data_IF_677837684562
#
_entry.id   IF_677837684562
#
_cell.length_a   1.000
_cell.length_b   1.000
_cell.length_c   1.000
_cell.angle_alpha   90.00
_cell.angle_beta   90.00
_cell.angle_gamma   90.00
#
_symmetry.space_group_name_H-M   'P 1'
#
loop_
_entity.id
_entity.type
_entity.pdbx_description
1 polymer ?
#
# COMPACT_ATOMS: atom_id res chain seq x y z
N UNK A 1 36.36 -24.09 39.97
CA UNK A 1 35.87 -22.44 40.12
C UNK A 1 35.07 -22.28 38.63
N UNK A 2 35.72 -22.26 37.32
CA UNK A 2 34.51 -22.36 36.38
C UNK A 2 33.13 -23.11 36.42
N UNK A 3 32.79 -23.81 36.32
CA UNK A 3 31.62 -24.38 36.76
C UNK A 3 30.78 -24.01 37.66
N UNK A 4 31.33 -22.46 38.82
CA UNK A 4 30.14 -22.19 39.80
C UNK A 4 30.12 -20.93 38.84
N UNK A 5 30.55 -20.39 38.07
CA UNK A 5 30.41 -18.91 37.40
C UNK A 5 28.91 -18.98 36.18
N UNK A 6 29.33 -20.67 35.93
CA UNK A 6 28.23 -20.63 34.57
C UNK A 6 26.88 -20.95 35.16
N UNK A 7 26.68 -21.72 36.09
CA UNK A 7 25.36 -21.84 37.79
C UNK A 7 24.57 -20.62 38.19
N UNK A 8 25.14 -19.32 37.99
CA UNK A 8 24.77 -17.70 38.13
C UNK A 8 24.17 -17.52 36.95
N UNK A 9 24.35 -17.45 35.93
CA UNK A 9 23.82 -16.75 34.54
C UNK A 9 22.65 -17.61 34.46
N UNK A 10 22.28 -18.65 34.89
CA UNK A 10 20.80 -18.99 34.35
C UNK A 10 20.06 -19.09 35.89
N UNK A 11 20.08 -18.26 37.04
CA UNK A 11 19.30 -17.87 37.63
C UNK A 11 18.62 -15.93 37.73
N UNK A 12 19.61 -15.49 36.76
CA UNK A 12 18.90 -14.27 36.34
C UNK A 12 17.21 -14.39 35.76
N UNK A 13 16.91 -15.48 35.52
CA UNK A 13 15.71 -15.34 34.74
C UNK A 13 14.52 -14.82 35.99
N UNK A 14 14.70 -13.31 35.92
CA UNK A 14 13.77 -12.49 36.87
C UNK A 14 12.32 -13.55 37.08
N UNK A 15 12.39 -13.75 38.56
CA UNK A 15 11.03 -13.93 39.04
C UNK A 15 10.10 -12.30 38.51
N UNK A 16 9.53 -12.43 37.07
CA UNK A 16 8.64 -11.77 37.05
C UNK A 16 8.01 -11.21 38.07
N UNK A 17 7.90 -10.66 38.69
CA UNK A 17 6.89 -9.77 39.52
C UNK A 17 5.09 -10.24 39.63
N UNK A 18 4.61 -10.76 39.79
CA UNK A 18 2.76 -10.66 39.26
C UNK A 18 2.45 -9.34 38.77
N UNK A 19 2.95 -8.16 39.33
CA UNK A 19 2.99 -7.13 39.05
C UNK A 19 3.58 -6.70 37.63
N UNK A 20 4.49 -6.99 37.38
CA UNK A 20 5.31 -6.74 36.00
C UNK A 20 4.00 -7.72 34.90
N UNK A 21 4.13 -8.91 35.14
CA UNK A 21 2.93 -9.71 34.49
C UNK A 21 1.57 -9.01 34.60
N UNK A 22 0.86 -8.86 35.68
CA UNK A 22 -0.34 -7.66 35.23
C UNK A 22 -0.09 -6.61 34.38
N UNK A 23 1.17 -5.76 34.22
CA UNK A 23 1.22 -4.73 33.79
C UNK A 23 1.33 -4.83 32.18
N UNK A 24 2.14 -5.95 32.13
CA UNK A 24 2.40 -6.78 30.37
C UNK A 24 1.30 -7.01 29.65
N UNK A 25 0.41 -7.81 30.43
CA UNK A 25 -0.95 -8.26 30.00
C UNK A 25 -2.20 -7.20 30.28
N UNK A 26 -2.60 -6.20 31.11
CA UNK A 26 -3.26 -4.96 30.61
C UNK A 26 -2.73 -4.12 29.61
N UNK A 27 -0.94 -4.02 29.12
CA UNK A 27 -0.67 -3.10 28.01
C UNK A 27 -1.13 -3.82 26.81
N UNK A 28 -0.88 -5.34 26.86
CA UNK A 28 -1.29 -6.14 25.31
C UNK A 28 -3.01 -6.26 25.30
N UNK A 29 -3.64 -6.03 26.35
CA UNK A 29 -5.30 -6.19 26.28
C UNK A 29 -5.42 -4.94 25.31
N UNK A 30 -4.87 -4.11 25.52
CA UNK A 30 -5.52 -3.01 24.40
C UNK A 30 -5.96 -3.01 23.25
N UNK A 31 -4.02 -3.14 22.53
CA UNK A 31 -4.43 -3.73 21.28
C UNK A 31 -4.64 -4.68 20.69
N UNK A 32 -4.97 -5.90 21.77
CA UNK A 32 -5.67 -7.53 21.28
C UNK A 32 -6.99 -6.84 21.58
N UNK A 33 -7.77 -6.35 22.30
CA UNK A 33 -9.47 -5.81 21.78
C UNK A 33 -9.51 -5.15 21.15
N UNK A 34 -8.63 -4.24 20.73
CA UNK A 34 -8.91 -3.31 19.32
C UNK A 34 -8.50 -4.03 17.79
N UNK A 35 -7.89 -5.53 17.78
CA UNK A 35 -7.56 -5.81 16.66
C UNK A 35 -8.86 -6.94 16.54
N UNK A 36 -9.29 -7.14 17.58
CA UNK A 36 -10.44 -8.27 17.50
C UNK A 36 -12.34 -7.35 17.43
N UNK A 37 -12.07 -6.41 18.11
CA UNK A 37 -13.52 -5.54 17.49
C UNK A 37 -12.53 -4.74 15.98
N UNK A 38 -12.02 -4.26 15.37
CA UNK A 38 -11.76 -3.55 13.90
C UNK A 38 -11.07 -4.17 13.28
N UNK A 39 -10.57 -5.78 13.16
CA UNK A 39 -10.36 -6.57 12.59
C UNK A 39 -11.17 -7.66 12.32
N UNK A 40 -11.35 -8.43 13.52
CA UNK A 40 -12.37 -9.94 13.01
C UNK A 40 -13.19 -9.44 13.01
N UNK A 41 -13.76 -8.56 13.75
CA UNK A 41 -15.42 -8.46 13.69
C UNK A 41 -15.90 -8.05 12.45
N UNK A 42 -15.32 -6.65 12.16
CA UNK A 42 -15.51 -5.72 10.64
C UNK A 42 -14.92 -6.69 9.62
N UNK A 43 -14.05 -7.71 9.19
CA UNK A 43 -14.02 -8.65 8.38
C UNK A 43 -14.92 -9.70 8.59
N UNK A 44 -14.92 -10.32 9.50
CA UNK A 44 -16.37 -11.31 9.31
C UNK A 44 -17.89 -10.77 8.64
N UNK A 45 -17.95 -9.18 9.14
CA UNK A 45 -19.28 -8.88 9.19
C UNK A 45 -19.15 -8.57 7.38
N UNK A 46 -17.97 -7.81 6.69
CA UNK A 46 -17.63 -8.04 5.37
C UNK A 46 -17.84 -9.27 4.38
N UNK A 47 -17.62 -10.09 4.95
CA UNK A 47 -18.12 -11.81 4.18
C UNK A 47 -19.29 -12.13 4.41
N UNK A 48 -19.91 -11.95 5.42
CA UNK A 48 -21.62 -12.47 5.64
C UNK A 48 -22.19 -11.28 4.47
N UNK A 49 -22.45 -9.70 4.54
CA UNK A 49 -22.11 -9.18 3.65
C UNK A 49 -22.32 -9.37 2.18
N UNK A 50 -21.20 -10.03 1.76
CA UNK A 50 -21.00 -10.63 0.55
C UNK A 50 -22.16 -11.53 0.32
N UNK A 51 -22.53 -12.16 1.15
CA UNK A 51 -23.70 -12.94 0.46
C UNK A 51 -24.89 -12.49 1.03
N UNK A 52 -25.22 -11.11 0.76
CA UNK A 52 -26.47 -10.63 1.20
C UNK A 52 -26.24 -9.69 -0.09
N UNK A 53 -28.25 -9.22 0.09
CA UNK A 53 -28.61 -7.85 -0.85
C UNK A 53 -29.18 -6.89 0.35
N UNK A 54 -29.00 -5.19 -0.41
CA UNK A 54 -29.84 -4.51 0.34
C UNK A 54 -31.50 -4.67 0.07
N UNK A 55 -32.31 -4.51 0.82
CA UNK A 55 -33.52 -4.35 0.64
C UNK A 55 -34.30 -3.14 1.09
N UNK A 56 -34.89 -2.05 0.04
CA UNK A 56 -35.40 -1.33 0.58
C UNK A 56 -36.37 -0.76 0.95
N UNK A 57 -37.59 -2.40 1.35
CA UNK A 57 -38.93 -2.14 2.12
C UNK A 57 -38.05 -2.22 3.64
N UNK A 58 -37.31 -2.99 3.72
CA UNK A 58 -36.81 -3.20 5.28
C UNK A 58 -35.75 -2.23 5.67
N UNK A 59 -34.95 -1.47 4.58
CA UNK A 59 -34.10 -0.44 4.89
C UNK A 59 -33.07 -1.34 5.58
N UNK A 60 -32.83 -2.63 5.14
CA UNK A 60 -31.35 -3.78 5.91
C UNK A 60 -31.05 -4.53 4.44
N UNK A 61 -30.04 -5.51 5.43
CA UNK A 61 -29.45 -6.11 4.61
C UNK A 61 -30.18 -7.79 4.76
N UNK A 62 -30.50 -8.19 3.99
CA UNK A 62 -30.92 -9.60 4.01
C UNK A 62 -30.18 -10.97 3.21
N UNK A 63 -30.03 -12.15 3.58
CA UNK A 63 -29.53 -13.07 3.16
C UNK A 63 -29.98 -13.11 1.88
N UNK A 64 -29.42 -13.94 0.99
CA UNK A 64 -29.63 -14.71 -0.35
C UNK A 64 -29.98 -15.58 -0.22
N UNK A 65 -30.77 -16.11 -1.24
CA UNK A 65 -30.96 -17.52 -0.86
C UNK A 65 -31.36 -18.70 -2.09
N UNK A 66 -31.46 -19.91 -1.82
CA UNK A 66 -31.21 -20.79 -3.42
C UNK A 66 -30.40 -20.86 -4.05
N UNK A 67 -30.74 -20.70 -5.41
CA UNK A 67 -29.68 -20.40 -6.49
C UNK A 67 -29.15 -19.22 -6.54
N UNK A 68 -29.58 -17.95 -5.89
CA UNK A 68 -28.96 -16.71 -5.57
C UNK A 68 -27.91 -16.29 -4.85
N UNK A 69 -27.51 -17.61 -3.97
CA UNK A 69 -26.55 -17.54 -2.99
C UNK A 69 -25.33 -16.78 -2.92
N UNK A 70 -24.77 -17.03 -4.17
CA UNK A 70 -23.47 -16.65 -5.23
C UNK A 70 -23.75 -15.53 -5.90
N UNK A 71 -24.85 -14.58 -6.19
CA UNK A 71 -25.42 -13.96 -7.23
C UNK A 71 -24.26 -12.79 -6.83
N UNK A 72 -23.76 -12.17 -5.93
CA UNK A 72 -22.96 -10.88 -5.73
C UNK A 72 -21.49 -11.48 -6.39
N UNK A 73 -21.22 -12.64 -6.41
CA UNK A 73 -19.46 -13.34 -7.11
C UNK A 73 -19.75 -13.28 -8.43
N UNK A 74 -20.67 -13.65 -8.92
CA UNK A 74 -21.13 -13.76 -10.32
C UNK A 74 -21.15 -12.47 -10.99
N UNK A 75 -21.71 -11.32 -10.48
CA UNK A 75 -22.04 -10.04 -10.56
C UNK A 75 -20.87 -9.42 -10.47
N UNK A 76 -19.61 -9.65 -9.61
CA UNK A 76 -17.90 -9.21 -9.80
C UNK A 76 -17.61 -8.78 -11.60
N UNK A 77 -18.10 -10.75 -12.07
CA UNK A 77 -17.04 -10.56 -13.76
C UNK A 77 -18.22 -10.08 -14.39
N UNK A 78 -19.22 -9.50 -14.17
CA UNK A 78 -20.04 -9.01 -15.01
C UNK A 78 -20.48 -7.09 -14.86
N UNK A 79 -19.07 -7.07 -14.47
CA UNK A 79 -19.20 -5.59 -14.10
C UNK A 79 -20.08 -4.50 -15.77
N UNK A 80 -19.18 -5.27 -16.70
CA UNK A 80 -20.26 -4.53 -17.68
C UNK A 80 -21.44 -3.80 -18.07
N UNK A 81 -22.49 -4.54 -17.42
CA UNK A 81 -23.56 -4.20 -17.02
C UNK A 81 -23.86 -2.77 -16.02
N UNK A 82 -22.89 -2.64 -15.56
CA UNK A 82 -22.70 -1.15 -15.04
C UNK A 82 -21.82 -0.15 -15.75
N UNK A 83 -21.78 -0.27 -16.92
CA UNK A 83 -20.57 0.49 -17.57
C UNK A 83 -19.08 0.60 -17.15
N UNK A 84 -18.76 0.07 -16.57
CA UNK A 84 -17.50 -0.47 -16.02
C UNK A 84 -16.14 -2.02 -16.56
N UNK A 85 -15.15 -1.36 -16.90
CA UNK A 85 -14.26 -3.11 -17.60
C UNK A 85 -13.58 -3.51 -16.90
N UNK A 86 -13.57 -4.64 -16.13
CA UNK A 86 -13.14 -5.40 -15.31
C UNK A 86 -11.75 -5.13 -16.11
N UNK A 87 -11.33 -5.91 -16.65
CA UNK A 87 -10.32 -5.68 -17.73
C UNK A 87 -9.30 -4.85 -17.52
N UNK A 88 -10.02 -3.61 -17.68
CA UNK A 88 -9.38 -2.02 -17.48
C UNK A 88 -8.96 -1.82 -16.05
N UNK A 89 -9.75 -2.12 -15.02
CA UNK A 89 -9.89 -1.64 -13.82
C UNK A 89 -8.27 -2.36 -13.32
N UNK A 90 -8.02 -3.86 -13.64
CA UNK A 90 -7.25 -5.06 -13.88
C UNK A 90 -5.70 -4.53 -14.22
N UNK A 91 -6.10 -4.10 -14.98
CA UNK A 91 -4.64 -3.50 -16.23
C UNK A 91 -4.47 -2.26 -15.41
N UNK A 92 -5.26 -1.25 -15.25
CA UNK A 92 -4.78 -0.19 -14.56
C UNK A 92 -4.23 -0.45 -13.22
N UNK A 93 -4.79 -1.04 -12.56
CA UNK A 93 -4.06 -1.67 -10.95
C UNK A 93 -2.83 -2.04 -11.29
N UNK A 94 -2.94 -3.15 -12.50
CA UNK A 94 -1.16 -4.00 -12.05
C UNK A 94 -0.36 -2.77 -12.91
N UNK A 95 -0.81 -1.94 -13.85
CA UNK A 95 0.28 -0.82 -14.45
C UNK A 95 0.72 0.13 -13.20
N UNK A 96 -0.53 0.69 -12.15
CA UNK A 96 -0.27 1.27 -11.27
C UNK A 96 0.98 0.64 -10.16
N UNK A 97 1.18 -0.68 -9.95
CA UNK A 97 1.78 -1.38 -9.30
C UNK A 97 3.24 -1.60 -9.98
N UNK A 98 3.04 -2.00 -11.11
CA UNK A 98 4.73 -2.24 -11.79
C UNK A 98 5.40 -0.78 -11.96
N UNK A 99 4.33 0.15 -12.22
CA UNK A 99 5.36 1.34 -12.44
C UNK A 99 5.85 1.82 -11.04
N UNK A 100 4.84 1.76 -9.82
CA UNK A 100 5.13 2.05 -8.93
C UNK A 100 6.51 1.46 -7.89
N UNK A 101 6.78 0.31 -8.68
CA UNK A 101 7.91 -0.56 -8.05
C UNK A 101 9.47 -0.54 -9.11
N UNK A 102 8.52 -0.06 -10.45
CA UNK A 102 10.39 0.35 -11.38
C UNK A 102 10.47 1.61 -10.66
N UNK A 103 9.79 2.90 -10.90
CA UNK A 103 10.23 4.14 -10.88
C UNK A 103 9.84 4.76 -9.62
N UNK A 104 9.81 4.19 -8.38
CA UNK A 104 9.34 4.26 -7.11
C UNK A 104 10.45 3.42 -6.24
N UNK A 105 10.12 2.39 -6.07
CA UNK A 105 10.96 1.62 -4.98
C UNK A 105 12.51 1.43 -5.72
N UNK A 106 12.93 1.27 -7.03
CA UNK A 106 13.95 1.59 -7.13
C UNK A 106 15.21 2.72 -6.97
N UNK A 107 14.55 3.52 -7.53
CA UNK A 107 15.12 4.64 -6.97
C UNK A 107 15.23 5.33 -5.67
N UNK A 108 14.18 4.68 -5.05
CA UNK A 108 14.03 4.85 -3.45
C UNK A 108 15.24 4.44 -2.91
N UNK A 109 15.58 2.85 -3.57
CA UNK A 109 16.56 2.51 -2.53
C UNK A 109 18.11 3.17 -3.07
N UNK A 110 18.26 3.68 -4.14
CA UNK A 110 19.23 4.23 -4.66
C UNK A 110 19.54 5.49 -3.99
N UNK A 111 18.85 6.42 -3.83
CA UNK A 111 18.66 7.91 -2.97
C UNK A 111 18.54 7.20 -1.21
N UNK A 112 18.06 6.59 -0.75
CA UNK A 112 17.98 6.08 0.35
C UNK A 112 19.55 5.57 1.16
N UNK A 113 20.45 5.22 -0.43
CA UNK A 113 21.63 4.80 0.11
C UNK A 113 22.41 5.78 -0.08
N UNK A 114 22.24 6.82 -0.91
CA UNK A 114 22.43 8.28 -0.89
C UNK A 114 22.52 8.80 0.43
N UNK A 115 21.52 8.95 0.56
CA UNK A 115 21.72 9.85 2.22
C UNK A 115 21.83 9.17 3.39
N UNK A 116 22.02 7.80 2.85
CA UNK A 116 22.96 6.49 4.54
C UNK A 116 24.05 7.17 4.36
N UNK A 117 25.00 7.20 3.30
CA UNK A 117 26.65 7.38 2.91
C UNK A 117 26.83 8.56 3.20
N UNK A 118 25.62 9.90 3.58
CA UNK A 118 25.63 11.12 3.89
C UNK A 118 26.79 11.92 3.14
N UNK A 119 25.85 11.81 1.75
CA UNK A 119 27.04 12.58 0.46
C UNK A 119 26.74 14.04 0.44
N UNK A 120 26.84 14.84 -0.07
CA UNK A 120 26.70 16.27 -0.79
C UNK A 120 25.30 16.57 -0.46
N UNK A 121 25.04 17.50 0.64
CA UNK A 121 23.09 17.72 0.06
C UNK A 121 22.74 16.63 0.93
N UNK A 122 23.02 16.01 1.75
CA UNK A 122 22.27 15.01 1.90
C UNK A 122 20.85 15.08 2.25
N UNK A 123 20.92 16.13 3.76
CA UNK A 123 20.16 16.54 4.70
C UNK A 123 18.88 18.26 4.13
N UNK A 124 19.66 18.00 3.13
CA UNK A 124 18.70 18.72 1.54
C UNK A 124 17.56 18.19 0.79
N UNK A 125 18.25 17.12 0.26
CA UNK A 125 17.39 16.07 -0.33
C UNK A 125 16.52 15.64 0.66
N UNK A 126 17.10 15.11 1.73
CA UNK A 126 16.65 14.10 2.82
C UNK A 126 14.83 15.25 3.31
N UNK A 127 15.16 15.98 3.70
CA UNK A 127 14.33 17.34 3.80
C UNK A 127 13.31 17.23 2.80
N UNK A 128 13.68 18.16 1.29
CA UNK A 128 12.89 18.30 0.29
C UNK A 128 11.76 16.77 -0.38
N UNK A 129 12.79 15.71 -0.31
CA UNK A 129 11.82 14.31 -0.31
C UNK A 129 10.83 13.74 0.53
N UNK A 130 11.10 14.02 1.47
CA UNK A 130 9.74 14.00 2.61
C UNK A 130 9.36 14.78 2.57
N UNK A 131 9.29 16.65 2.26
CA UNK A 131 8.32 17.48 2.23
C UNK A 131 6.30 17.08 1.65
N UNK A 132 6.39 16.61 0.76
CA UNK A 132 5.12 15.91 -0.25
C UNK A 132 4.75 14.99 1.02
N UNK A 133 5.12 14.32 1.81
CA UNK A 133 4.46 13.04 2.00
C UNK A 133 3.89 13.36 4.05
N UNK A 134 4.36 15.02 4.26
CA UNK A 134 3.73 15.45 5.48
C UNK A 134 2.81 16.67 5.41
N UNK A 135 2.58 16.86 3.61
CA UNK A 135 1.62 17.67 3.54
C UNK A 135 0.09 16.82 3.39
N UNK A 136 -1.59 17.02 3.60
CA UNK A 136 -2.40 16.49 3.37
C UNK A 136 -2.58 16.27 2.18
N UNK A 137 -2.90 14.50 1.45
CA UNK A 137 -3.04 14.25 0.41
C UNK A 137 -3.61 15.02 -0.61
N UNK A 138 -5.05 15.94 0.41
CA UNK A 138 -6.51 16.42 -0.37
C UNK A 138 -5.51 17.92 -0.55
N UNK A 139 -4.88 18.25 0.46
CA UNK A 139 -4.27 19.86 -0.34
C UNK A 139 -3.71 19.88 -1.47
N UNK A 140 -2.67 18.74 -1.37
CA UNK A 140 -1.59 18.26 -2.49
C UNK A 140 -2.48 18.74 -3.75
N UNK A 141 -3.48 17.49 -4.05
CA UNK A 141 -4.13 17.21 -5.21
C UNK A 141 -4.94 18.31 -5.31
N UNK A 142 -5.54 18.86 -4.73
CA UNK A 142 -6.17 20.38 -5.40
C UNK A 142 -5.33 21.47 -5.21
N UNK A 143 -4.26 21.66 -5.03
CA UNK A 143 -3.23 22.54 -5.37
C UNK A 143 -2.50 21.73 -6.52
N UNK A 144 -2.15 20.44 -6.84
CA UNK A 144 -1.79 19.83 -8.37
C UNK A 144 -3.00 19.96 -9.20
N UNK A 145 -4.05 19.76 -9.02
CA UNK A 145 -5.63 19.84 -9.79
C UNK A 145 -5.64 21.57 -10.39
N UNK A 146 -5.42 22.22 -9.39
CA UNK A 146 -5.72 23.59 -9.65
C UNK A 146 -4.67 24.24 -10.78
N UNK A 147 -2.88 23.76 -10.04
CA UNK A 147 -2.07 23.90 -11.28
C UNK A 147 -2.23 23.79 -12.72
N UNK A 148 -2.60 22.40 -13.13
CA UNK A 148 -2.45 21.51 -14.10
C UNK A 148 -3.70 22.03 -14.86
N UNK A 149 -5.09 22.32 -14.45
CA UNK A 149 -5.69 22.33 -15.46
C UNK A 149 -6.24 24.03 -15.54
N UNK A 150 -5.73 24.73 -14.59
CA UNK A 150 -5.94 26.31 -14.53
C UNK A 150 -4.69 27.25 -14.97
N UNK A 151 -3.45 26.59 -15.26
CA UNK A 151 -2.18 27.33 -16.01
C UNK A 151 -1.95 26.60 -16.64
N UNK A 152 -1.65 25.00 -16.62
CA UNK A 152 -0.98 24.38 -17.45
C UNK A 152 -1.38 24.08 -18.75
N UNK A 153 -2.89 23.26 -18.47
CA UNK A 153 -3.63 23.44 -19.35
C UNK A 153 -4.15 24.65 -20.51
N UNK A 154 -4.07 25.60 -20.29
CA UNK A 154 -4.71 26.73 -20.14
C UNK A 154 -3.57 27.50 -21.36
N UNK A 155 -2.35 27.34 -20.89
CA UNK A 155 -1.40 27.81 -22.22
C UNK A 155 -1.08 27.00 -23.09
N UNK A 156 -1.40 25.61 -22.38
CA UNK A 156 -1.22 24.69 -24.11
C UNK A 156 -2.67 24.97 -24.79
N UNK A 157 -3.54 25.94 -24.60
CA UNK A 157 -4.57 26.03 -25.40
C UNK A 157 -6.13 25.24 -24.81
N UNK A 158 -5.84 24.18 -24.20
CA UNK A 158 -6.83 22.90 -23.96
C UNK A 158 -8.01 23.58 -22.83
N UNK A 159 -9.11 23.20 -23.33
CA UNK A 159 -10.30 23.64 -22.36
C UNK A 159 -11.19 22.07 -21.61
N UNK A 160 -11.76 22.30 -20.83
CA UNK A 160 -12.40 21.58 -19.52
C UNK A 160 -10.89 21.35 -18.46
N UNK A 161 -11.00 20.02 -18.05
CA UNK A 161 -9.97 19.34 -17.27
C UNK A 161 -8.81 19.32 -17.91
N UNK A 162 -8.83 19.44 -19.76
CA UNK A 162 -6.94 19.79 -20.09
C UNK A 162 -6.88 18.81 -19.78
N UNK A 163 -5.05 18.33 -19.34
CA UNK A 163 -4.17 17.26 -19.39
C UNK A 163 -5.04 16.17 -18.71
N UNK A 164 -5.50 16.81 -17.54
CA UNK A 164 -6.63 15.71 -16.44
C UNK A 164 -7.96 15.33 -16.83
N UNK A 165 -8.33 15.52 -18.06
CA UNK A 165 -9.49 14.53 -18.82
C UNK A 165 -9.30 13.22 -18.53
N UNK A 166 -9.94 13.08 -18.04
CA UNK A 166 -10.40 11.02 -17.81
C UNK A 166 -10.73 10.19 -19.07
N UNK A 167 -11.22 10.98 -19.86
CA UNK A 167 -10.79 10.60 -21.33
C UNK A 167 -9.73 10.40 -22.37
N UNK A 168 -9.11 11.26 -21.45
CA UNK A 168 -7.57 12.14 -22.46
C UNK A 168 -6.72 10.80 -21.70
N UNK A 169 -5.58 10.46 -23.00
CA UNK A 169 -4.69 9.27 -22.71
C UNK A 169 -3.27 9.88 -21.88
N UNK A 170 -3.72 11.24 -21.92
CA UNK A 170 -2.75 12.10 -20.77
C UNK A 170 -3.04 11.94 -18.95
N UNK A 171 -4.26 11.77 -18.84
CA UNK A 171 -4.20 11.74 -17.63
C UNK A 171 -4.18 10.90 -16.50
N UNK A 172 -4.28 9.92 -17.03
CA UNK A 172 -3.29 7.96 -16.09
C UNK A 172 -1.49 8.20 -15.74
N UNK A 173 -0.85 8.53 -17.11
CA UNK A 173 0.41 9.07 -16.78
C UNK A 173 0.90 9.80 -15.90
N UNK A 174 0.02 11.53 -16.16
CA UNK A 174 0.54 12.44 -15.14
C UNK A 174 0.03 12.48 -13.75
N UNK A 175 -1.14 11.41 -13.62
CA UNK A 175 -1.24 11.01 -12.40
C UNK A 175 -0.28 10.16 -11.68
N UNK A 176 -0.39 8.93 -12.34
CA UNK A 176 1.16 7.66 -11.81
C UNK A 176 2.31 8.58 -11.81
N UNK A 177 2.45 9.72 -11.97
CA UNK A 177 3.63 10.36 -11.70
C UNK A 177 3.20 11.32 -10.67
N UNK A 178 2.41 12.00 -10.46
CA UNK A 178 2.02 12.27 -9.60
C UNK A 178 2.09 11.45 -8.20
N UNK A 179 1.26 10.25 -8.23
CA UNK A 179 1.06 9.40 -6.99
C UNK A 179 3.07 9.10 -6.36
N UNK A 180 3.42 8.59 -8.19
CA UNK A 180 4.89 8.41 -7.08
C UNK A 180 6.29 9.36 -6.33
N UNK A 181 5.74 10.66 -7.45
CA UNK A 181 6.35 11.41 -6.61
C UNK A 181 6.23 11.54 -5.02
N UNK A 182 4.74 11.64 -4.81
CA UNK A 182 3.93 11.94 -3.57
C UNK A 182 4.32 10.72 -2.30
N UNK A 183 4.67 9.55 -2.93
CA UNK A 183 4.40 7.94 -2.15
C UNK A 183 6.19 7.84 -1.88
N UNK A 184 7.25 8.42 -2.66
CA UNK A 184 8.98 8.38 -2.92
C UNK A 184 9.80 8.55 -1.23
N UNK A 185 9.09 10.08 -1.13
CA UNK A 185 9.81 10.77 0.11
C UNK A 185 9.73 9.61 1.22
N UNK A 186 8.46 8.96 1.72
CA UNK A 186 8.31 8.03 2.46
C UNK A 186 9.30 6.70 2.52
N UNK A 187 9.21 6.26 0.95
CA UNK A 187 9.99 4.69 1.03
C UNK A 187 11.10 5.31 1.29
N UNK A 188 11.79 6.55 0.54
CA UNK A 188 13.19 7.10 0.87
C UNK A 188 13.67 6.67 1.97
N UNK A 189 12.71 7.29 3.37
CA UNK A 189 13.16 6.84 4.76
C UNK A 189 12.97 5.61 5.40
N UNK A 190 12.28 5.18 5.25
CA UNK A 190 11.82 3.57 5.61
C UNK A 190 13.60 2.89 4.78
N UNK A 191 13.84 3.12 3.70
CA UNK A 191 14.99 2.24 3.23
C UNK A 191 16.10 2.90 4.02
N UNK A 192 15.98 4.12 3.93
CA UNK A 192 17.57 4.76 5.28
C UNK A 192 17.93 4.50 6.21
N UNK A 193 16.46 4.34 7.07
CA UNK A 193 16.08 3.69 8.44
C UNK A 193 16.84 2.17 8.74
N UNK A 194 15.94 1.28 7.45
CA UNK A 194 16.96 0.37 6.88
C UNK A 194 18.31 -0.37 6.82
N UNK A 195 19.12 0.51 6.02
CA UNK A 195 20.01 0.35 5.54
C UNK A 195 21.39 1.09 6.90
N UNK A 196 20.44 1.76 7.98
CA UNK A 196 21.37 2.48 9.12
C UNK A 196 21.55 1.18 10.14
N UNK A 197 20.89 -0.11 9.99
CA UNK A 197 20.88 -1.05 10.35
C UNK A 197 21.74 -2.12 10.28
N UNK A 198 22.39 -1.92 9.27
CA UNK A 198 23.06 -2.89 8.21
C UNK A 198 25.06 -2.76 9.37
N UNK A 199 25.64 -3.38 9.69
CA UNK A 199 26.75 -3.20 10.12
C UNK A 199 27.61 -2.53 9.73
N UNK A 200 28.21 -1.33 10.31
CA UNK A 200 29.51 -0.68 10.31
C UNK A 200 30.45 -1.30 9.62
N UNK A 201 30.73 -2.51 9.91
CA UNK A 201 32.16 -3.09 10.20
C UNK A 201 32.09 -3.78 8.55
N UNK A 202 31.02 -4.01 8.07
CA UNK A 202 30.75 -4.52 6.71
C UNK A 202 31.21 -3.71 5.71
N UNK A 203 30.40 -1.90 6.74
CA UNK A 203 30.76 -1.15 5.54
C UNK A 203 31.93 -0.61 5.16
N UNK A 204 32.84 -0.85 5.95
CA UNK A 204 34.52 -0.54 6.43
C UNK A 204 35.23 -1.80 5.32
N UNK A 205 34.85 -2.88 6.26
CA UNK A 205 35.46 -3.88 5.42
C UNK A 205 35.36 -3.68 3.68
N UNK A 206 34.03 -3.77 3.11
CA UNK A 206 34.02 -3.49 1.51
C UNK A 206 35.11 -2.32 1.11
N UNK A 207 34.86 -1.10 1.91
CA UNK A 207 35.54 -0.01 1.51
C UNK A 207 37.10 -0.46 1.18
N UNK A 208 37.98 -1.13 2.21
CA UNK A 208 39.29 -1.38 2.60
C UNK A 208 39.46 -2.74 1.14
N UNK A 209 38.44 -3.33 0.91
CA UNK A 209 38.39 -4.39 -0.25
C UNK A 209 38.66 -3.63 -1.42
N UNK A 210 38.61 -2.18 -1.51
CA UNK A 210 38.03 -1.56 -2.96
C UNK A 210 37.27 -1.43 -3.45
N UNK A 211 36.03 -1.69 -3.21
CA UNK A 211 34.32 -1.95 -3.44
C UNK A 211 34.22 -0.34 -4.04
N UNK A 212 33.18 -0.41 -5.13
CA UNK A 212 32.70 0.84 -5.87
C UNK A 212 32.04 1.04 -4.91
N UNK A 213 30.84 2.25 -5.08
CA UNK A 213 30.04 2.34 -4.25
C UNK A 213 28.14 1.57 -4.55
N UNK A 214 28.69 1.09 -6.36
CA UNK A 214 27.43 0.44 -6.63
C UNK A 214 27.92 -1.01 -6.32
N UNK A 215 29.00 -1.27 -5.90
CA UNK A 215 29.34 -2.73 -5.66
C UNK A 215 28.69 -2.88 -3.84
N UNK A 216 28.89 -2.02 -3.50
CA UNK A 216 28.80 -1.72 -1.83
C UNK A 216 27.39 -1.53 -1.85
N UNK A 217 26.54 -0.84 -2.51
CA UNK A 217 25.06 -1.26 -2.70
C UNK A 217 24.70 -2.42 -2.79
N UNK A 218 25.07 -3.17 -3.72
CA UNK A 218 24.44 -4.20 -4.57
C UNK A 218 24.73 -5.60 -3.55
N UNK A 219 26.02 -6.04 -3.17
CA UNK A 219 26.44 -6.50 -2.48
C UNK A 219 26.30 -6.80 -0.73
N UNK A 220 26.72 -5.91 -0.20
CA UNK A 220 26.66 -5.57 1.46
C UNK A 220 25.72 -4.95 1.83
N UNK A 221 24.69 -3.71 1.15
CA UNK A 221 23.90 -3.12 1.66
C UNK A 221 22.33 -4.11 1.29
N UNK A 222 22.29 -4.07 -0.25
CA UNK A 222 21.09 -4.57 -0.40
C UNK A 222 20.90 -6.03 -0.20
N UNK A 223 21.49 -6.85 0.31
CA UNK A 223 21.41 -8.05 0.96
C UNK A 223 21.34 -7.80 2.43
N UNK A 224 22.24 -6.73 2.78
CA UNK A 224 21.49 -6.52 4.73
C UNK A 224 19.93 -5.97 4.79
N UNK A 225 19.63 -5.59 3.53
CA UNK A 225 18.42 -4.63 4.15
C UNK A 225 17.12 -5.55 3.17
N UNK A 226 17.35 -6.85 2.54
CA UNK A 226 16.79 -7.49 2.09
C UNK A 226 15.34 -7.95 2.19
N UNK A 227 15.20 -8.36 3.86
CA UNK A 227 14.30 -8.99 4.53
C UNK A 227 13.25 -7.52 4.52
N UNK A 228 13.59 -6.50 4.46
CA UNK A 228 12.83 -5.56 4.11
C UNK A 228 11.92 -4.85 2.99
N UNK A 229 12.80 -4.57 1.62
CA UNK A 229 12.73 -4.95 0.51
C UNK A 229 11.72 -5.97 0.22
N UNK A 230 11.78 -6.97 0.71
CA UNK A 230 10.81 -8.40 0.60
C UNK A 230 9.66 -8.22 1.12
N UNK A 231 9.51 -7.24 2.45
CA UNK A 231 8.07 -7.18 3.57
C UNK A 231 7.40 -5.93 2.30
N UNK A 232 8.49 -5.03 2.23
CA UNK A 232 7.64 -3.99 0.93
C UNK A 232 6.92 -4.15 0.06
N UNK A 233 7.82 -5.20 -1.03
CA UNK A 233 7.28 -5.69 -2.02
C UNK A 233 5.72 -6.58 -1.73
N UNK A 234 6.01 -7.64 -0.72
CA UNK A 234 4.82 -8.28 -0.09
C UNK A 234 3.63 -7.29 0.32
N UNK A 235 3.71 -6.58 1.20
CA UNK A 235 2.74 -5.28 0.78
C UNK A 235 1.69 -4.48 -0.06
N UNK A 236 2.61 -4.12 -1.20
CA UNK A 236 2.56 -3.65 -2.54
C UNK A 236 1.96 -4.16 -3.38
N UNK A 237 2.00 -5.78 -2.92
CA UNK A 237 1.68 -6.77 -4.14
C UNK A 237 -0.08 -6.35 -3.51
N UNK A 238 -0.54 -6.95 -2.17
CA UNK A 238 -1.93 -6.69 -0.99
C UNK A 238 -2.06 -5.12 -1.58
N UNK A 239 -1.30 -4.04 -1.86
CA UNK A 239 -1.92 -2.99 -2.49
C UNK A 239 -1.99 -2.80 -3.75
N UNK A 240 -2.17 -3.99 -4.53
CA UNK A 240 -2.78 -3.58 -6.13
C UNK A 240 -4.14 -3.43 -5.54
N UNK A 241 -4.96 -3.69 -5.37
CA UNK A 241 -6.13 -4.48 -5.24
C UNK A 241 -7.01 -3.17 -4.19
N UNK A 242 -6.37 -2.44 -3.39
CA UNK A 242 -6.76 -1.16 -2.33
C UNK A 242 -6.19 -0.24 -3.09
N UNK A 243 -4.92 0.30 -3.48
CA UNK A 243 -4.79 1.00 -4.17
C UNK A 243 -5.22 2.21 -5.49
N UNK A 244 -6.29 3.06 -4.73
CA UNK A 244 -7.09 4.22 -5.61
C UNK A 244 -6.08 5.31 -6.26
N UNK A 245 -4.99 5.24 -6.41
CA UNK A 245 -4.11 6.64 -7.02
C UNK A 245 -4.90 7.75 -6.42
N UNK A 246 -5.28 7.75 -5.39
CA UNK A 246 -5.45 9.10 -5.27
C UNK A 246 -6.99 9.60 -6.25
N UNK A 247 -7.23 8.72 -6.89
CA UNK A 247 -8.30 9.40 -8.31
C UNK A 247 -9.80 10.04 -7.58
N UNK A 248 -10.34 9.17 -6.31
CA UNK A 248 -11.17 9.76 -5.54
C UNK A 248 -11.01 11.33 -5.51
N UNK A 249 -9.86 11.64 -5.06
CA UNK A 249 -9.83 12.88 -4.82
C UNK A 249 -9.63 13.90 -6.22
N UNK A 250 -9.23 13.30 -7.02
CA UNK A 250 -8.90 14.47 -8.55
C UNK A 250 -10.80 13.99 -9.39
N UNK A 251 -11.45 13.62 -8.62
CA UNK A 251 -12.77 12.81 -9.84
C UNK A 251 -14.30 12.52 -8.85
N UNK A 252 -14.04 11.96 -7.84
CA UNK A 252 -15.21 11.41 -6.41
C UNK A 252 -15.68 10.42 -6.85
N UNK A 253 -16.75 10.92 -7.73
CA UNK A 253 -17.09 9.15 -8.10
C UNK A 253 -16.42 8.33 -9.98
N UNK A 254 -16.49 6.95 -9.22
CA UNK A 254 -16.02 6.24 -10.47
C UNK A 254 -16.08 6.40 -11.97
N UNK A 255 -17.67 7.02 -11.91
CA UNK A 255 -18.43 7.26 -13.58
C UNK A 255 -18.00 8.62 -13.85
N UNK A 256 -16.91 9.30 -13.06
CA UNK A 256 -16.38 10.59 -14.14
C UNK A 256 -15.22 9.88 -14.95
N UNK A 257 -14.61 8.90 -13.99
CA UNK A 257 -13.30 8.56 -14.71
C UNK A 257 -12.95 6.99 -14.66
N UNK A 258 -14.06 6.24 -15.80
CA UNK A 258 -13.97 4.60 -15.67
C UNK A 258 -12.72 4.15 -16.28
N UNK A 259 -12.72 4.68 -17.42
CA UNK A 259 -11.31 4.39 -18.54
C UNK A 259 -9.97 4.62 -17.34
N UNK A 260 -9.52 5.38 -16.65
CA UNK A 260 -8.43 5.65 -15.63
C UNK A 260 -8.65 5.15 -14.28
N UNK A 261 -9.67 4.30 -14.10
CA UNK A 261 -9.88 3.55 -13.01
C UNK A 261 -9.20 2.60 -12.31
N UNK A 262 -8.65 2.19 -11.41
CA UNK A 262 -8.00 0.92 -10.47
C UNK A 262 -8.72 0.42 -9.41
N UNK A 263 -8.56 -1.06 -9.77
CA UNK A 263 -9.86 -1.61 -8.72
C UNK A 263 -9.77 -1.05 -7.35
N UNK A 264 -8.85 -0.57 -6.41
CA UNK A 264 -8.89 0.20 -5.19
C UNK A 264 -10.05 1.43 -5.27
N UNK A 265 -9.61 2.15 -6.33
CA UNK A 265 -10.45 3.27 -6.68
C UNK A 265 -12.37 2.98 -7.02
N UNK A 266 -12.23 2.20 -7.68
CA UNK A 266 -13.96 1.39 -8.03
C UNK A 266 -14.65 0.76 -6.43
N UNK A 267 -13.74 -0.03 -6.10
CA UNK A 267 -13.98 -0.16 -4.49
C UNK A 267 -14.22 0.94 -3.78
N UNK A 268 -13.70 1.99 -3.50
CA UNK A 268 -13.67 2.84 -2.58
C UNK A 268 -14.86 4.07 -2.90
N UNK A 269 -14.49 4.08 -4.38
CA UNK A 269 -15.84 4.95 -4.55
C UNK A 269 -17.16 3.89 -4.92
N UNK A 270 -17.43 2.97 -4.84
CA UNK A 270 -18.80 2.34 -4.36
C UNK A 270 -18.87 2.22 -3.38
N UNK A 271 -17.88 1.74 -2.24
CA UNK A 271 -18.34 2.16 -0.92
C UNK A 271 -18.29 3.27 0.10
N UNK A 272 -18.43 4.49 -0.89
CA UNK A 272 -18.29 5.61 -0.50
C UNK A 272 -19.81 6.02 0.87
N UNK A 273 -19.45 6.37 1.73
CA UNK A 273 -20.59 6.26 3.31
C UNK A 273 -21.63 7.75 1.81
N UNK A 274 -22.89 6.52 2.17
CA UNK A 274 -24.06 7.62 1.81
C UNK A 274 -24.91 6.55 0.96
N UNK A 275 -26.92 7.01 2.06
CA UNK A 275 -27.70 5.81 1.15
C UNK A 275 -27.58 5.57 0.30
N UNK A 276 -27.40 6.53 -1.35
CA UNK A 276 -27.03 5.77 -2.88
C UNK A 276 -26.28 4.80 -3.11
N UNK A 277 -25.48 4.11 -1.96
CA UNK A 277 -24.56 3.29 -2.17
C UNK A 277 -24.83 2.01 -1.40
N UNK A 278 -25.55 2.12 -0.71
CA UNK A 278 -26.06 0.83 0.07
C UNK A 278 -26.39 -0.49 -0.89
N UNK A 279 -26.95 -0.26 -1.81
CA UNK A 279 -26.96 -1.66 -2.98
C UNK A 279 -25.84 -1.89 -3.33
N UNK A 280 -24.25 -1.24 -3.18
CA UNK A 280 -23.10 -1.45 -3.56
C UNK A 280 -22.53 -2.38 -2.50
N UNK A 281 -22.90 -2.39 -1.34
CA UNK A 281 -21.81 -2.79 -0.55
C UNK A 281 -21.81 -4.30 -0.44
N UNK A 282 -22.90 -5.39 -0.59
CA UNK A 282 -22.76 -6.53 -0.36
C UNK A 282 -21.98 -7.06 -1.92
N UNK A 283 -21.92 -6.53 -2.77
CA UNK A 283 -21.18 -6.56 -4.40
C UNK A 283 -19.73 -6.11 -4.18
N UNK A 284 -19.01 -5.15 -3.49
CA UNK A 284 -17.89 -4.52 -2.97
C UNK A 284 -17.37 -5.38 -2.01
N UNK A 285 -18.11 -5.82 -0.93
CA UNK A 285 -17.29 -7.25 -0.10
C UNK A 285 -17.62 -8.53 -0.80
N UNK A 286 -18.28 -8.91 -1.75
CA UNK A 286 -17.81 -10.08 -2.39
C UNK A 286 -16.81 -9.98 -3.81
N UNK A 287 -16.57 -8.68 -4.20
CA UNK A 287 -15.01 -8.43 -4.79
C UNK A 287 -14.46 -8.23 -4.00
N UNK A 288 -13.77 -7.41 -2.86
CA UNK A 288 -13.15 -7.41 -2.15
C UNK A 288 -12.36 -8.86 -1.22
N UNK A 289 -14.18 -9.89 -1.19
CA UNK A 289 -12.93 -10.75 -1.48
C UNK A 289 -11.86 -11.61 -2.15
N UNK A 290 -12.97 -12.11 -3.39
CA UNK A 290 -12.11 -11.95 -4.76
C UNK A 290 -10.62 -11.66 -4.95
N UNK A 291 -10.72 -10.38 -4.45
CA UNK A 291 -9.26 -9.92 -4.40
C UNK A 291 -8.34 -10.14 -3.30
N UNK A 292 -8.79 -10.22 -2.17
CA UNK A 292 -8.05 -11.15 -1.11
C UNK A 292 -7.65 -12.48 -1.73
N UNK A 293 -7.92 -13.36 -2.09
CA UNK A 293 -7.55 -14.91 -2.78
C UNK A 293 -6.79 -14.35 -3.63
N UNK A 294 -7.13 -13.54 -4.29
CA UNK A 294 -5.91 -13.42 -5.86
C UNK A 294 -4.54 -12.79 -4.80
N UNK A 295 -4.98 -11.89 -4.12
CA UNK A 295 -3.56 -11.33 -2.98
C UNK A 295 -2.87 -12.75 -2.15
N UNK A 296 -3.54 -12.89 -1.67
CA UNK A 296 -2.91 -13.91 -0.74
C UNK A 296 -2.25 -15.16 -1.58
N UNK A 297 -2.62 -15.53 -3.04
CA UNK A 297 -1.92 -16.71 -3.57
C UNK A 297 -0.92 -15.79 -4.24
N UNK A 298 -0.86 -14.33 -4.88
CA UNK A 298 0.10 -13.49 -5.08
C UNK A 298 1.56 -13.19 -4.23
N UNK A 299 0.87 -13.56 -3.01
CA UNK A 299 2.06 -13.36 -1.72
C UNK A 299 2.91 -14.36 -1.46
N UNK A 300 1.79 -15.54 -1.43
CA UNK A 300 2.33 -16.80 -1.36
C UNK A 300 3.71 -17.53 -2.25
N UNK A 301 2.77 -17.04 -3.70
CA UNK A 301 4.29 -17.03 -5.27
C UNK A 301 5.38 -16.30 -5.27
N UNK A 302 5.42 -14.99 -4.36
CA UNK A 302 6.41 -14.07 -4.23
C UNK A 302 7.03 -14.50 -2.70
N UNK A 303 6.78 -14.92 -1.99
CA UNK A 303 7.60 -15.25 -0.62
C UNK A 303 8.57 -16.37 -1.59
N UNK A 304 7.69 -17.54 -1.88
CA UNK A 304 8.22 -18.72 -2.44
C UNK A 304 9.95 -18.25 -3.61
N UNK A 305 9.53 -17.46 -4.02
CA UNK A 305 10.29 -16.68 -4.90
C UNK A 305 12.02 -16.04 -4.08
N UNK A 306 11.44 -15.34 -2.90
CA UNK A 306 12.53 -14.82 -2.29
C UNK A 306 12.72 -16.31 -1.48
N UNK A 307 12.79 -17.08 -0.48
CA UNK A 307 13.13 -17.93 -0.07
C UNK A 307 14.19 -18.40 -1.23
N UNK A 308 14.04 -18.61 -2.53
CA UNK A 308 15.25 -19.10 -3.09
C UNK A 308 16.28 -18.07 -3.57
N UNK A 309 16.54 -16.78 -3.43
CA UNK A 309 17.42 -15.78 -2.91
C UNK A 309 17.48 -15.49 -1.77
N UNK A 310 17.56 -15.68 -0.67
CA UNK A 310 18.15 -15.96 0.74
C UNK A 310 18.62 -17.01 1.00
N UNK A 311 18.81 -18.08 0.32
CA UNK A 311 19.90 -19.30 0.17
C UNK A 311 20.57 -19.06 -0.33
#
# INVERSE_FOLDING_TARGET
MALALLGRHNKIASKSSKKDAIFFYALVLLPVIQFVIFYIIVNFNSILLSFQKYDLMSNGFTFLSGDNLFKNFSDVFNLNNRGLNLGGLVLNSVVLWLCTVAFGTIPAIVFSFYIYRKRLLYRFFKFFLFLPSVIPSILLTTVFRGYMVDFVSKIMGLTGDGLLDPMSSTAFPILLIYYIWISFGAQVLFYTNSMAQVSPSLIEAGQLDGCSETRLLTHVVLPGILSTVKTFIIVSIAGIFTNQMLLYNFYGNIYKAPDIATIGYFIYSMAAPGPSNYDNYPLMSAFGLCCSVVAIFAVFVVNRLFKRFER
#
